data_IF_699000822282
#
_entry.id   IF_699000822282
#
_cell.length_a   1.000
_cell.length_b   1.000
_cell.length_c   1.000
_cell.angle_alpha   90.00
_cell.angle_beta   90.00
_cell.angle_gamma   90.00
#
_symmetry.space_group_name_H-M   'P 1'
#
loop_
_entity.id
_entity.type
_entity.pdbx_description
1 polymer ?
#
# COMPACT_ATOMS: atom_id res chain seq x y z
N UNK A 1 -14.68 -23.85 -10.66
CA UNK A 1 -14.16 -22.54 -11.26
C UNK A 1 -13.78 -21.39 -10.75
N UNK A 2 -12.55 -21.04 -10.14
CA UNK A 2 -11.82 -20.89 -9.33
C UNK A 2 -10.88 -20.45 -9.75
N UNK A 3 -10.51 -19.37 -10.38
CA UNK A 3 -10.01 -18.13 -10.89
C UNK A 3 -9.64 -17.25 -9.78
N UNK A 4 -9.60 -16.92 -8.86
CA UNK A 4 -9.41 -15.39 -8.26
C UNK A 4 -8.37 -14.62 -8.91
N UNK A 5 -8.59 -14.65 -9.75
CA UNK A 5 -7.25 -13.79 -10.63
C UNK A 5 -8.23 -12.37 -11.95
N UNK A 6 -7.69 -11.64 -11.05
CA UNK A 6 -7.74 -10.63 -12.12
C UNK A 6 -6.50 -10.31 -13.47
N UNK A 7 -6.67 -10.70 -14.43
CA UNK A 7 -5.51 -10.40 -15.43
C UNK A 7 -6.08 -9.96 -16.68
N UNK A 8 -4.90 -9.77 -17.01
CA UNK A 8 -3.56 -9.07 -16.83
C UNK A 8 -3.52 -7.83 -16.79
N UNK A 9 -3.17 -7.24 -15.04
CA UNK A 9 -2.83 -6.08 -14.81
C UNK A 9 -1.41 -5.93 -14.12
N UNK A 10 -1.02 -4.77 -14.86
CA UNK A 10 0.43 -4.04 -14.77
C UNK A 10 0.14 -3.45 -13.14
N UNK A 11 1.08 -3.20 -12.49
CA UNK A 11 1.02 -2.97 -11.03
C UNK A 11 0.30 -3.45 -10.51
N UNK A 12 -0.95 -4.49 -10.77
CA UNK A 12 -2.29 -4.74 -10.13
C UNK A 12 -3.18 -3.36 -10.26
N UNK A 13 -2.75 -2.80 -10.79
CA UNK A 13 -3.85 -1.77 -11.57
C UNK A 13 -4.49 -1.59 -12.78
N UNK A 14 -3.46 -1.41 -13.74
CA UNK A 14 -4.10 -1.44 -15.01
C UNK A 14 -4.17 -2.77 -15.94
N UNK A 15 -5.28 -2.45 -16.94
CA UNK A 15 -4.92 -3.61 -17.78
C UNK A 15 -3.95 -2.86 -18.96
N UNK A 16 -3.12 -4.52 -18.78
CA UNK A 16 -1.97 -4.57 -19.48
C UNK A 16 -2.18 -3.94 -20.82
N UNK A 17 -2.74 -4.59 -21.84
CA UNK A 17 -3.11 -4.43 -23.39
C UNK A 17 -4.11 -2.82 -23.42
N UNK A 18 -4.83 -2.49 -22.19
CA UNK A 18 -5.71 -1.32 -22.45
C UNK A 18 -5.68 -0.37 -21.50
N UNK A 19 -4.78 -0.02 -20.62
CA UNK A 19 -4.75 0.87 -19.64
C UNK A 19 -5.70 2.42 -19.07
N UNK A 20 -6.28 2.14 -20.36
CA UNK A 20 -7.72 2.88 -20.40
C UNK A 20 -8.32 2.80 -18.94
N UNK A 21 -8.65 1.28 -18.99
CA UNK A 21 -9.33 0.48 -17.92
C UNK A 21 -7.97 0.14 -16.35
N UNK A 22 -8.69 0.42 -15.61
CA UNK A 22 -8.12 0.51 -14.42
C UNK A 22 -8.98 0.00 -13.07
N UNK A 23 -8.25 -0.63 -12.18
CA UNK A 23 -9.09 -1.55 -10.98
C UNK A 23 -8.65 -0.63 -9.59
N UNK A 24 -9.07 -0.46 -8.93
CA UNK A 24 -8.61 0.08 -7.39
C UNK A 24 -8.90 -1.09 -6.10
N UNK A 25 -8.04 -1.16 -5.47
CA UNK A 25 -8.77 -2.68 -4.09
C UNK A 25 -8.18 -4.20 -4.72
N UNK A 26 -7.79 -4.14 -5.92
CA UNK A 26 -7.61 -5.54 -6.07
C UNK A 26 -6.36 -6.29 -5.14
N UNK A 27 -5.83 -6.07 -4.79
CA UNK A 27 -4.25 -6.28 -3.74
C UNK A 27 -4.57 -6.85 -1.91
N UNK A 28 -4.69 -7.84 -1.78
CA UNK A 28 -4.97 -8.36 -0.40
C UNK A 28 -3.81 -8.63 0.38
N UNK A 29 -4.47 -8.92 1.85
CA UNK A 29 -3.35 -8.68 3.17
C UNK A 29 -2.70 -7.54 2.88
N UNK A 30 -3.91 -6.23 2.99
CA UNK A 30 -3.47 -4.60 3.13
C UNK A 30 -3.91 -4.24 3.90
N UNK A 31 -3.48 -2.95 4.23
CA UNK A 31 -4.01 -1.94 5.20
C UNK A 31 -5.20 -1.21 3.75
N UNK A 32 -6.43 -0.71 3.88
CA UNK A 32 -6.79 -0.83 2.26
C UNK A 32 -7.18 0.42 1.89
N UNK A 33 -7.51 1.24 3.33
CA UNK A 33 -7.74 2.54 2.76
C UNK A 33 -6.23 3.52 2.19
N UNK A 34 -4.77 3.89 2.70
CA UNK A 34 -3.93 4.10 2.28
C UNK A 34 -3.43 3.85 0.55
N UNK A 35 -3.94 1.98 0.46
CA UNK A 35 -3.63 1.46 -0.81
C UNK A 35 -4.73 1.67 -1.66
N UNK A 36 -5.57 2.18 -1.23
CA UNK A 36 -6.72 3.02 -2.53
C UNK A 36 -6.44 4.46 -2.79
N UNK A 37 -5.89 5.04 -2.26
CA UNK A 37 -5.21 6.42 -1.78
C UNK A 37 -4.43 6.10 -3.42
N UNK A 38 -3.36 5.66 -2.88
CA UNK A 38 -1.95 5.39 -3.89
C UNK A 38 -2.06 5.20 -4.96
N UNK A 39 -3.34 4.00 -5.00
CA UNK A 39 -3.65 3.77 -6.29
C UNK A 39 -4.24 4.89 -7.61
N UNK A 40 -4.88 5.20 -6.94
CA UNK A 40 -5.69 6.27 -7.38
C UNK A 40 -5.27 7.18 -8.02
N UNK A 41 -3.78 7.95 -6.81
CA UNK A 41 -3.16 8.92 -7.14
C UNK A 41 -2.12 8.60 -8.50
N UNK A 42 -1.70 7.72 -8.39
CA UNK A 42 -1.35 6.74 -9.92
C UNK A 42 -1.80 6.92 -10.65
N UNK A 43 -3.33 6.13 -10.94
CA UNK A 43 -4.44 6.77 -12.04
C UNK A 43 -4.85 8.27 -12.40
N UNK A 44 -4.95 8.58 -11.58
CA UNK A 44 -4.74 10.14 -12.12
C UNK A 44 -3.90 10.89 -12.78
N UNK A 45 -2.35 10.48 -12.42
CA UNK A 45 -1.26 10.76 -12.68
C UNK A 45 -1.33 10.54 -14.03
N UNK A 46 -1.17 8.99 -14.29
CA UNK A 46 -1.38 8.62 -15.77
C UNK A 46 -2.63 9.31 -16.57
N UNK A 47 -3.62 9.35 -16.40
CA UNK A 47 -5.09 9.84 -17.27
C UNK A 47 -5.23 10.92 -17.14
N UNK A 48 -3.77 12.12 -16.69
CA UNK A 48 -3.97 14.13 -16.49
C UNK A 48 -2.32 13.70 -17.29
N UNK A 49 -1.96 12.73 -17.96
CA UNK A 49 -0.35 13.03 -18.50
C UNK A 49 0.55 13.46 -18.00
N UNK A 50 0.46 13.52 -16.26
CA UNK A 50 1.79 13.69 -15.76
C UNK A 50 2.55 12.74 -15.53
N UNK A 51 2.24 11.25 -15.75
CA UNK A 51 3.01 9.93 -15.75
C UNK A 51 2.53 9.48 -17.12
N UNK A 52 3.16 8.65 -17.33
CA UNK A 52 3.81 7.69 -18.33
C UNK A 52 3.43 6.38 -18.12
N UNK A 53 2.96 5.29 -18.90
CA UNK A 53 2.74 3.80 -18.49
C UNK A 53 4.13 3.34 -19.36
N UNK A 54 4.72 2.68 -19.37
CA UNK A 54 5.57 2.08 -20.39
C UNK A 54 4.80 1.45 -21.38
N UNK A 55 5.52 0.83 -22.62
CA UNK A 55 4.61 0.12 -23.81
C UNK A 55 4.09 -1.12 -23.22
N UNK A 56 3.04 -1.62 -24.15
CA UNK A 56 2.68 -2.46 -23.84
C UNK A 56 3.50 -4.42 -24.03
N UNK A 57 4.25 -4.17 -24.21
CA UNK A 57 5.55 -5.52 -24.27
C UNK A 57 5.97 -5.57 -22.85
N UNK A 58 6.82 -4.33 -22.19
CA UNK A 58 7.39 -4.40 -20.98
C UNK A 58 5.98 -4.59 -20.01
N UNK A 59 4.41 -3.65 -20.18
CA UNK A 59 3.39 -3.87 -18.89
C UNK A 59 3.27 -5.91 -18.82
N UNK A 60 3.60 -5.98 -19.99
CA UNK A 60 3.12 -7.74 -20.39
C UNK A 60 4.28 -8.91 -19.41
N UNK A 61 5.59 -8.21 -19.56
CA UNK A 61 6.78 -8.68 -19.55
C UNK A 61 6.61 -8.65 -18.28
N UNK A 62 6.40 -6.89 -17.17
CA UNK A 62 6.16 -6.94 -15.95
C UNK A 62 5.28 -7.83 -15.29
N UNK A 63 3.66 -8.30 -16.09
CA UNK A 63 2.75 -9.40 -15.73
C UNK A 63 3.21 -10.75 -15.13
N UNK A 64 3.95 -11.13 -16.37
CA UNK A 64 4.68 -12.08 -16.80
C UNK A 64 5.48 -12.44 -15.32
N UNK A 65 6.35 -11.82 -15.16
CA UNK A 65 7.44 -11.78 -13.66
C UNK A 65 7.02 -11.46 -12.40
N UNK A 66 5.41 -11.03 -12.31
CA UNK A 66 4.83 -11.30 -11.06
C UNK A 66 4.04 -12.40 -10.79
N UNK A 67 3.73 -13.37 -11.88
CA UNK A 67 3.42 -14.21 -11.93
C UNK A 67 4.21 -15.70 -11.66
N UNK A 68 5.39 -15.54 -12.38
CA UNK A 68 6.82 -16.74 -11.85
C UNK A 68 7.17 -16.36 -10.27
N UNK A 69 7.14 -14.73 -9.91
CA UNK A 69 7.19 -14.46 -8.82
C UNK A 69 6.67 -15.37 -7.70
N UNK A 70 5.07 -15.07 -7.86
CA UNK A 70 3.86 -15.87 -7.27
C UNK A 70 3.78 -17.23 -7.29
N UNK A 71 4.16 -17.67 -7.94
CA UNK A 71 3.52 -18.76 -8.28
C UNK A 71 2.36 -19.77 -8.91
N UNK A 72 1.09 -19.62 -7.58
CA UNK A 72 -0.10 -20.05 -7.34
C UNK A 72 -0.91 -18.70 -7.91
N UNK A 73 -1.89 -19.04 -8.82
CA UNK A 73 -2.94 -18.08 -8.94
C UNK A 73 -3.26 -17.12 -8.50
N UNK A 74 -3.67 -18.05 -7.07
CA UNK A 74 -4.52 -17.18 -5.96
C UNK A 74 -3.81 -16.33 -5.04
N UNK A 75 -2.39 -16.64 -5.26
CA UNK A 75 -1.55 -15.56 -4.41
C UNK A 75 -0.54 -14.31 -5.39
N UNK A 76 -1.52 -14.20 -6.69
CA UNK A 76 -1.35 -13.15 -7.75
C UNK A 76 -1.16 -11.71 -6.89
N UNK A 77 -2.48 -11.50 -5.86
CA UNK A 77 -2.51 -10.50 -5.16
C UNK A 77 -2.46 -10.34 -4.41
N UNK A 78 -1.48 -11.59 -3.47
CA UNK A 78 -1.08 -11.28 -1.94
C UNK A 78 0.05 -10.26 -1.89
N UNK A 79 -0.26 -9.04 -1.32
CA UNK A 79 1.02 -8.51 -0.55
C UNK A 79 1.47 -8.52 0.73
N UNK A 80 1.03 -8.61 1.72
CA UNK A 80 1.18 -8.73 2.76
C UNK A 80 2.40 -7.74 3.41
N UNK A 81 3.10 -7.96 3.79
CA UNK A 81 4.81 -6.79 4.11
C UNK A 81 5.28 -6.68 3.11
N UNK A 82 4.70 -6.96 1.48
CA UNK A 82 5.50 -5.73 0.32
C UNK A 82 4.79 -4.90 0.09
N UNK A 83 3.43 -4.72 0.35
CA UNK A 83 2.59 -3.17 0.67
C UNK A 83 3.22 -2.35 0.47
N UNK A 84 3.97 -2.14 1.35
CA UNK A 84 4.88 -0.24 1.79
C UNK A 84 5.82 -0.13 1.14
N UNK A 85 6.74 -1.23 0.19
CA UNK A 85 7.27 -1.21 -1.12
C UNK A 85 6.30 -0.79 -2.05
N UNK A 86 5.51 -1.37 -2.38
CA UNK A 86 4.62 -1.21 -3.64
C UNK A 86 4.05 0.16 -3.29
N UNK A 87 3.50 0.53 -2.37
CA UNK A 87 2.80 2.07 -1.99
C UNK A 87 3.91 2.71 -2.34
N UNK A 88 5.18 3.07 -2.09
CA UNK A 88 6.28 4.04 -2.19
C UNK A 88 6.40 4.03 -4.11
N UNK A 89 6.78 2.47 -4.22
CA UNK A 89 6.25 2.24 -5.95
C UNK A 89 5.54 3.52 -6.46
N UNK A 90 4.34 2.69 -6.43
CA UNK A 90 3.08 3.89 -6.87
C UNK A 90 3.43 5.38 -6.97
N UNK A 91 3.79 6.01 -5.42
CA UNK A 91 3.69 7.09 -5.41
C UNK A 91 5.18 8.02 -6.42
N UNK A 92 5.78 7.20 -6.80
CA UNK A 92 7.28 7.84 -7.01
C UNK A 92 6.80 7.35 -8.31
N UNK A 93 5.91 6.94 -8.90
CA UNK A 93 5.80 6.78 -10.20
C UNK A 93 4.51 7.23 -10.52
N UNK A 94 3.91 8.08 -9.84
CA UNK A 94 2.57 9.30 -9.61
C UNK A 94 3.59 10.71 -9.46
N UNK A 95 4.76 10.96 -9.20
CA UNK A 95 5.58 11.87 -9.22
C UNK A 95 5.06 12.43 -7.83
N UNK A 96 5.13 11.85 -6.77
CA UNK A 96 4.49 12.02 -5.29
C UNK A 96 5.94 12.09 -4.22
N UNK A 97 6.48 10.66 -4.61
CA UNK A 97 7.71 10.59 -3.54
C UNK A 97 8.41 10.77 -4.85
N UNK A 98 9.40 11.32 -3.98
CA UNK A 98 11.37 11.50 -4.98
C UNK A 98 11.98 10.17 -5.81
N UNK A 99 11.79 9.87 -6.81
CA UNK A 99 13.08 9.20 -6.99
C UNK A 99 14.02 8.85 -6.54
N UNK A 100 14.29 7.36 -6.23
CA UNK A 100 15.63 6.99 -5.59
C UNK A 100 16.71 8.15 -6.00
N UNK A 101 17.79 8.97 -5.29
CA UNK A 101 18.57 9.16 -5.49
C UNK A 101 18.14 11.01 -6.18
N UNK A 102 17.18 11.04 -6.50
CA UNK A 102 16.93 12.26 -7.10
C UNK A 102 16.96 13.53 -6.00
N UNK A 103 17.81 14.71 -5.91
CA UNK A 103 17.77 16.12 -4.79
C UNK A 103 16.92 17.07 -5.14
N UNK A 104 16.30 16.96 -6.42
CA UNK A 104 15.25 18.34 -7.15
C UNK A 104 13.88 17.57 -6.76
N UNK A 105 13.11 18.12 -5.57
CA UNK A 105 11.91 18.78 -5.62
C UNK A 105 11.59 20.11 -5.06
N UNK A 106 10.21 20.35 -5.83
CA UNK A 106 9.63 21.80 -5.63
C UNK A 106 9.34 21.62 -4.33
N UNK A 107 9.72 23.28 -3.27
CA UNK A 107 9.36 23.16 -1.83
C UNK A 107 7.94 22.28 -1.16
N UNK A 108 7.45 22.79 -2.24
CA UNK A 108 5.58 22.61 -2.03
C UNK A 108 5.45 20.92 -2.38
N UNK A 109 6.01 20.17 -3.40
CA UNK A 109 6.09 18.54 -3.33
C UNK A 109 7.01 18.04 -2.35
N UNK A 110 7.79 18.91 -1.90
CA UNK A 110 8.80 18.11 -0.58
C UNK A 110 8.05 17.73 0.37
N UNK A 111 7.30 18.98 0.77
CA UNK A 111 6.69 19.19 2.16
C UNK A 111 5.48 17.91 1.83
N UNK A 112 4.59 17.83 0.64
CA UNK A 112 3.74 16.88 0.33
C UNK A 112 4.61 15.36 0.96
N UNK A 113 5.54 15.40 0.37
CA UNK A 113 6.18 13.80 0.02
C UNK A 113 6.58 13.45 1.60
N UNK A 114 7.15 14.61 2.06
CA UNK A 114 7.80 14.52 3.48
C UNK A 114 6.64 13.95 4.38
N UNK A 115 5.17 14.11 4.49
CA UNK A 115 4.30 13.83 5.26
C UNK A 115 3.66 12.61 4.45
N UNK A 116 3.81 12.63 3.31
CA UNK A 116 2.97 10.82 2.89
C UNK A 116 4.17 9.44 3.55
N UNK A 117 5.44 10.54 3.44
CA UNK A 117 6.21 9.38 3.53
C UNK A 117 6.48 8.81 5.27
N UNK A 118 6.20 10.08 6.03
CA UNK A 118 6.15 10.03 7.43
C UNK A 118 4.68 9.25 8.08
N UNK A 119 3.49 9.39 7.16
CA UNK A 119 2.55 8.33 7.62
C UNK A 119 2.58 7.19 7.20
N UNK A 120 3.70 6.93 5.63
CA UNK A 120 3.76 5.12 5.46
C UNK A 120 4.57 4.52 6.42
N UNK A 121 5.54 5.29 6.74
CA UNK A 121 6.76 4.51 8.17
C UNK A 121 5.68 4.93 9.31
N UNK A 122 4.85 5.43 9.87
CA UNK A 122 4.17 5.45 10.97
C UNK A 122 3.00 4.56 11.09
N UNK A 123 2.31 4.56 9.72
CA UNK A 123 2.02 3.34 9.63
C UNK A 123 2.31 1.51 9.61
N UNK A 124 3.29 2.01 8.88
CA UNK A 124 4.21 0.18 8.73
C UNK A 124 4.14 0.25 10.23
N UNK A 125 5.17 1.05 11.29
CA UNK A 125 5.25 0.71 12.77
C UNK A 125 4.43 0.60 13.28
N UNK A 126 3.02 0.89 13.15
CA UNK A 126 1.12 0.36 14.07
C UNK A 126 1.14 -0.80 13.50
N UNK A 127 1.51 -1.50 12.21
CA UNK A 127 0.63 -2.36 11.74
C UNK A 127 1.65 -3.60 11.92
N UNK A 128 3.00 -3.40 11.61
CA UNK A 128 4.18 -4.29 12.39
C UNK A 128 3.79 -4.72 14.18
N UNK A 129 3.46 -4.20 14.92
CA UNK A 129 3.45 -4.04 16.32
C UNK A 129 1.82 -5.12 16.66
N UNK A 130 0.97 -4.02 15.57
CA UNK A 130 -0.28 -5.00 15.61
C UNK A 130 -0.42 -6.46 15.34
N UNK A 131 0.67 -6.46 14.41
CA UNK A 131 0.64 -8.10 13.95
C UNK A 131 1.15 -8.59 14.81
N UNK A 132 2.18 -8.56 16.11
CA UNK A 132 2.83 -9.25 17.02
C UNK A 132 1.80 -9.40 17.81
N UNK A 133 1.07 -8.50 18.21
CA UNK A 133 0.11 -8.59 19.44
C UNK A 133 -1.25 -9.52 18.74
N UNK A 134 -1.66 -10.05 17.83
CA UNK A 134 -2.12 -11.05 17.13
C UNK A 134 -2.13 -12.84 17.89
N UNK A 135 -3.72 -13.10 18.29
CA UNK A 135 -3.74 -14.09 18.25
C UNK A 135 -2.62 -15.39 17.64
N UNK A 136 -2.04 -16.05 18.35
CA UNK A 136 -0.95 -17.03 17.61
C UNK A 136 -2.02 -18.50 17.11
N UNK A 137 -2.72 -18.69 17.73
CA UNK A 137 -4.27 -19.92 17.45
C UNK A 137 -5.87 -19.39 17.22
N UNK A 138 -6.27 -19.71 16.57
CA UNK A 138 -7.98 -19.26 16.48
C UNK A 138 -8.29 -19.86 18.67
N UNK A 139 -9.35 -18.80 18.73
CA UNK A 139 -9.60 -18.85 19.90
C UNK A 139 -8.86 -19.09 21.58
N UNK A 140 -7.51 -18.38 20.82
CA UNK A 140 -6.21 -17.60 21.85
C UNK A 140 -7.33 -16.39 22.86
N UNK A 141 -6.69 -15.97 23.41
CA UNK A 141 -7.30 -14.41 23.97
C UNK A 141 -6.57 -13.24 23.03
N UNK A 142 -7.83 -12.57 22.61
CA UNK A 142 -8.06 -11.52 21.89
C UNK A 142 -7.44 -10.43 22.79
N UNK A 143 -6.31 -10.30 22.92
CA UNK A 143 -5.84 -8.63 23.44
C UNK A 143 -5.59 -7.72 22.42
N UNK A 144 -5.46 -8.47 21.11
CA UNK A 144 -5.20 -7.51 19.80
C UNK A 144 -6.26 -6.30 19.89
N UNK A 145 -7.39 -6.78 19.50
CA UNK A 145 -8.72 -5.94 19.70
C UNK A 145 -9.03 -5.04 20.22
N UNK A 146 -8.28 -4.81 21.72
CA UNK A 146 -8.32 -3.94 22.48
C UNK A 146 -6.98 -3.47 22.43
N UNK A 147 -6.12 -2.76 21.51
CA UNK A 147 -5.24 -2.34 21.56
C UNK A 147 -5.93 -0.83 21.21
N UNK A 148 -5.30 0.39 21.50
CA UNK A 148 -5.74 1.25 21.16
C UNK A 148 -4.26 2.14 21.03
N UNK A 149 -4.55 3.46 19.74
CA UNK A 149 -2.76 3.74 19.07
C UNK A 149 -3.46 5.14 19.01
N UNK A 150 -2.59 5.75 19.79
CA UNK A 150 -2.46 7.51 19.39
C UNK A 150 -1.44 7.96 19.08
N UNK A 151 -1.78 9.01 17.76
CA UNK A 151 -0.88 9.35 17.38
C UNK A 151 -0.93 11.10 17.30
N UNK A 152 -0.48 11.91 17.73
CA UNK A 152 -0.23 13.38 17.80
C UNK A 152 -0.29 13.84 15.87
N UNK A 153 -1.88 14.25 15.32
CA UNK A 153 -1.48 14.36 14.24
C UNK A 153 -1.47 15.86 13.91
N UNK A 154 -1.20 16.73 15.29
CA UNK A 154 -0.59 18.35 14.91
C UNK A 154 0.90 18.54 14.30
N UNK A 155 1.74 17.60 14.38
CA UNK A 155 2.82 17.30 13.80
C UNK A 155 2.62 16.02 12.92
N UNK A 156 2.84 16.23 11.90
CA UNK A 156 2.13 15.78 10.60
C UNK A 156 3.55 14.70 10.15
N UNK A 157 4.43 15.58 10.37
CA UNK A 157 6.29 14.58 10.41
C UNK A 157 6.43 13.32 11.73
N UNK A 158 5.87 13.99 12.61
CA UNK A 158 5.97 12.99 14.19
C UNK A 158 6.07 11.33 13.65
N UNK A 159 6.53 10.80 13.55
CA UNK A 159 6.72 9.20 14.16
C UNK A 159 6.45 8.54 15.02
N UNK A 160 6.42 9.43 15.89
CA UNK A 160 5.76 9.00 17.43
C UNK A 160 4.43 8.38 17.32
N UNK A 161 3.98 7.38 18.18
CA UNK A 161 2.71 6.88 17.97
C UNK A 161 3.02 5.96 19.67
N UNK A 162 1.79 6.38 20.31
CA UNK A 162 2.17 5.30 21.62
C UNK A 162 0.57 4.34 21.46
N UNK A 163 0.71 3.12 22.23
CA UNK A 163 -0.09 2.52 22.66
C UNK A 163 -0.70 1.93 23.73
N UNK A 164 -1.59 1.63 24.44
CA UNK A 164 -2.64 1.73 24.91
C UNK A 164 -3.57 0.37 25.39
N UNK A 165 -3.68 -0.62 26.19
CA UNK A 165 -4.94 -1.38 26.12
C UNK A 165 -6.17 -0.90 26.34
N UNK A 166 -7.32 -0.95 26.09
CA UNK A 166 -8.27 -0.57 25.91
C UNK A 166 -8.80 -0.94 27.34
N UNK A 167 -9.18 0.40 28.48
CA UNK A 167 -9.71 0.33 29.92
C UNK A 167 -11.09 -0.09 30.13
N UNK A 168 -11.87 -0.30 28.10
CA UNK A 168 -13.20 -0.72 28.56
C UNK A 168 -13.36 -1.55 29.62
N UNK A 169 -14.71 -1.84 30.53
CA UNK A 169 -14.66 -3.04 31.18
C UNK A 169 -15.51 -4.06 29.99
N UNK A 170 -15.21 -5.27 30.69
CA UNK A 170 -15.40 -6.38 29.96
C UNK A 170 -16.86 -7.04 29.92
N UNK A 171 -17.38 -7.00 28.71
CA UNK A 171 -18.36 -7.29 28.40
C UNK A 171 -18.10 -9.58 28.95
N UNK A 172 -18.61 -9.15 30.34
CA UNK A 172 -18.44 -11.29 30.63
C UNK A 172 -19.61 -12.25 30.45
#
# INVERSE_FOLDING_TARGET
CDNRRVDPLFLQIFHARYPSLAFVGIPHSVVPFPLFEFQSELIAAVWTGKASLPEVEERMDWVQRLYDRKGRVRDTHHLGSEQWNYSRDLLRRAGVLPSEGSEDVSSVDAIRAARIEAFLQRSEAIYNHAGTARPKFPGAADTYRKLEYTVDLTDPLSLSWQVAASNAPGDG
#
